data_IF_911408184172
#
_entry.id   IF_911408184172
#
_cell.length_a   1.000
_cell.length_b   1.000
_cell.length_c   1.000
_cell.angle_alpha   90.00
_cell.angle_beta   90.00
_cell.angle_gamma   90.00
#
_symmetry.space_group_name_H-M   'P 1'
#
loop_
_entity.id
_entity.type
_entity.pdbx_description
1 polymer ?
#
# COMPACT_ATOMS: atom_id res chain seq x y z
N UNK A 1 4.00 22.71 4.57
CA UNK A 1 4.53 21.36 5.29
C UNK A 1 3.66 21.27 6.30
N UNK A 2 2.88 20.21 6.43
CA UNK A 2 2.33 19.94 7.60
C UNK A 2 3.06 18.57 8.30
N UNK A 3 3.19 18.81 9.43
CA UNK A 3 4.22 17.25 10.55
C UNK A 3 2.82 16.10 11.42
N UNK A 4 2.85 15.32 11.26
CA UNK A 4 2.51 14.34 12.67
C UNK A 4 3.62 13.76 13.12
N UNK A 5 3.54 13.80 14.74
CA UNK A 5 4.29 13.20 14.99
C UNK A 5 3.84 12.13 15.78
N UNK A 6 4.62 10.66 15.57
CA UNK A 6 4.41 9.89 16.36
C UNK A 6 5.41 9.19 17.36
N UNK A 7 4.58 9.36 18.77
CA UNK A 7 5.99 9.25 19.82
C UNK A 7 6.07 7.75 20.22
N UNK A 8 5.44 6.55 19.76
CA UNK A 8 6.03 5.53 20.28
C UNK A 8 5.63 4.91 18.84
N UNK A 9 6.46 3.82 19.24
CA UNK A 9 5.98 2.57 17.79
C UNK A 9 5.05 1.23 18.53
N UNK A 10 4.04 0.62 18.08
CA UNK A 10 3.16 -0.55 18.51
C UNK A 10 3.86 -1.91 18.36
N UNK A 11 3.16 -2.78 17.98
CA UNK A 11 3.09 -3.88 17.64
C UNK A 11 3.87 -3.95 16.44
N UNK A 12 5.07 -4.68 16.00
CA UNK A 12 5.25 -5.35 14.76
C UNK A 12 4.83 -6.66 14.14
N UNK A 13 4.23 -6.84 13.05
CA UNK A 13 3.81 -7.59 12.18
C UNK A 13 4.47 -8.26 11.46
N UNK A 14 5.10 -9.74 10.97
CA UNK A 14 5.73 -10.32 10.39
C UNK A 14 4.26 -11.19 9.16
N UNK A 15 4.09 -10.59 7.97
CA UNK A 15 2.83 -11.06 7.50
C UNK A 15 3.88 -11.76 6.67
N UNK A 16 3.28 -13.23 6.17
CA UNK A 16 3.70 -13.82 5.37
C UNK A 16 2.59 -14.32 4.73
N UNK A 17 2.17 -14.07 3.02
CA UNK A 17 1.31 -14.14 1.90
C UNK A 17 1.88 -15.48 1.27
N UNK A 18 1.07 -16.84 1.03
CA UNK A 18 1.16 -17.56 0.54
C UNK A 18 0.28 -17.75 -0.93
N UNK A 19 0.83 -18.42 -2.25
CA UNK A 19 0.43 -18.65 -3.29
C UNK A 19 -1.14 -18.08 -3.77
N UNK A 20 -1.58 -18.09 -4.37
CA UNK A 20 -2.98 -17.14 -4.69
C UNK A 20 -4.06 -16.20 -3.83
N UNK A 21 -2.85 -15.67 -2.53
CA UNK A 21 -3.70 -14.80 -2.17
C UNK A 21 -3.43 -13.15 -2.57
N UNK A 22 -4.63 -12.20 -2.73
CA UNK A 22 -4.21 -11.03 -3.20
C UNK A 22 -3.20 -10.55 -2.11
N UNK A 23 -2.68 -9.47 -1.99
CA UNK A 23 -1.75 -8.59 -1.61
C UNK A 23 -2.54 -7.22 -0.28
N UNK A 24 -3.15 -6.47 -1.69
CA UNK A 24 -4.08 -5.30 -0.55
C UNK A 24 -4.88 -6.26 0.35
N UNK A 25 -5.91 -7.01 -0.29
CA UNK A 25 -6.87 -7.91 0.22
C UNK A 25 -5.76 -8.73 1.60
N UNK A 26 -5.29 -9.13 1.71
CA UNK A 26 -4.28 -9.53 2.99
C UNK A 26 -4.32 -8.47 3.84
N UNK A 27 -3.37 -7.30 3.27
CA UNK A 27 -3.23 -6.46 4.21
C UNK A 27 -4.57 -5.78 4.74
N UNK A 28 -5.58 -5.69 4.57
CA UNK A 28 -6.71 -5.06 4.54
C UNK A 28 -7.45 -5.92 5.59
N UNK A 29 -7.51 -7.62 5.43
CA UNK A 29 -7.94 -8.06 6.08
C UNK A 29 -6.98 -8.29 7.42
N UNK A 30 -5.82 -8.05 8.07
CA UNK A 30 -4.77 -7.90 8.37
C UNK A 30 -5.41 -6.89 9.74
N UNK A 31 -5.47 -5.59 9.07
CA UNK A 31 -5.86 -4.46 9.25
C UNK A 31 -7.02 -4.52 10.26
N UNK A 32 -8.12 -5.04 9.63
CA UNK A 32 -9.64 -5.39 10.25
C UNK A 32 -9.81 -6.12 11.80
N UNK A 33 -8.74 -6.94 11.39
CA UNK A 33 -8.61 -8.41 12.75
C UNK A 33 -8.19 -8.00 13.90
N UNK A 34 -6.82 -6.83 13.32
CA UNK A 34 -5.75 -6.85 14.41
C UNK A 34 -6.01 -5.44 14.96
N UNK A 35 -7.11 -4.20 14.44
CA UNK A 35 -7.65 -3.18 14.64
C UNK A 35 -6.91 -1.90 14.60
N UNK A 36 -5.38 -2.17 13.47
CA UNK A 36 -4.66 -1.06 13.07
C UNK A 36 -4.92 0.17 12.61
N UNK A 37 -5.01 0.80 13.34
CA UNK A 37 -5.20 2.74 12.83
C UNK A 37 -3.98 3.40 12.00
N UNK A 38 -2.86 3.56 12.81
CA UNK A 38 -1.98 4.29 12.19
C UNK A 38 -0.68 2.85 12.04
N UNK A 39 0.04 2.63 10.88
CA UNK A 39 1.14 1.46 10.94
C UNK A 39 2.08 2.01 9.38
N UNK A 40 2.73 1.94 9.52
CA UNK A 40 4.14 1.85 7.80
C UNK A 40 4.31 0.44 7.87
N UNK A 41 4.31 0.73 6.25
CA UNK A 41 5.32 -0.72 5.85
C UNK A 41 6.26 -0.71 5.81
N UNK A 42 7.55 -1.30 6.07
CA UNK A 42 8.93 -1.43 7.13
C UNK A 42 9.37 -1.67 5.57
N UNK A 43 9.06 -2.96 5.31
CA UNK A 43 9.72 -3.66 4.22
C UNK A 43 8.31 -4.78 3.75
N UNK A 44 8.47 -5.02 2.10
CA UNK A 44 8.27 -5.87 1.73
C UNK A 44 8.18 -6.16 0.34
N UNK A 45 8.37 -7.38 0.23
CA UNK A 45 8.83 -8.00 -1.11
C UNK A 45 7.40 -9.44 -1.31
N UNK A 46 8.09 -9.68 -2.52
CA UNK A 46 6.54 -10.79 -2.97
C UNK A 46 6.99 -11.26 -4.64
N UNK A 47 6.65 -11.96 -5.10
CA UNK A 47 6.21 -12.96 -6.33
C UNK A 47 4.95 -12.58 -7.25
N UNK A 48 4.71 -11.79 -7.84
CA UNK A 48 3.94 -11.92 -8.72
C UNK A 48 3.04 -13.25 -9.85
N UNK A 49 2.13 -12.92 -10.29
CA UNK A 49 1.55 -13.88 -11.41
C UNK A 49 0.20 -12.78 -12.04
N UNK A 50 0.46 -12.35 -11.03
CA UNK A 50 -0.84 -10.55 -11.75
C UNK A 50 -0.74 -9.93 -11.48
N UNK A 51 -0.86 -8.47 -12.07
CA UNK A 51 -0.46 -6.97 -11.23
C UNK A 51 -1.33 -5.86 -11.50
N UNK A 52 -1.79 -5.43 -10.74
CA UNK A 52 -2.82 -4.44 -10.87
C UNK A 52 -2.60 -2.68 -10.41
N UNK A 53 -1.94 -2.02 -11.38
CA UNK A 53 -1.07 -0.74 -10.75
C UNK A 53 -2.19 0.23 -11.57
N UNK A 54 -2.11 1.53 -10.42
CA UNK A 54 -2.81 2.54 -10.53
C UNK A 54 -1.47 3.93 -10.79
N UNK A 55 -1.61 4.52 -11.69
CA UNK A 55 -0.30 4.89 -12.20
C UNK A 55 -1.15 6.67 -12.74
N UNK A 56 -0.32 8.06 -12.37
CA UNK A 56 -0.89 8.95 -12.84
C UNK A 56 0.09 9.30 -14.39
N UNK A 57 -0.90 9.32 -15.33
CA UNK A 57 -0.46 10.12 -16.73
C UNK A 57 -0.34 11.63 -17.06
N UNK A 58 -0.62 12.65 -16.15
CA UNK A 58 -0.82 13.80 -16.68
C UNK A 58 -0.48 14.72 -15.56
N UNK A 59 0.52 15.63 -15.62
CA UNK A 59 0.55 16.93 -14.29
C UNK A 59 -0.33 17.48 -14.17
N UNK A 60 -1.65 17.47 -13.95
CA UNK A 60 -3.00 18.48 -13.82
C UNK A 60 -3.10 17.67 -12.25
N UNK A 61 -3.92 18.71 -11.59
CA UNK A 61 -4.08 18.63 -10.50
C UNK A 61 -5.71 18.76 -10.30
N UNK A 62 -6.78 17.55 -9.80
CA UNK A 62 -5.78 16.12 -10.20
C UNK A 62 -5.66 15.39 -11.40
N UNK A 63 -4.60 14.57 -11.26
CA UNK A 63 -4.38 14.07 -12.63
C UNK A 63 -4.79 13.13 -13.32
N UNK A 64 -4.68 12.88 -14.83
CA UNK A 64 -5.34 12.00 -15.14
C UNK A 64 -4.61 10.26 -14.99
N UNK A 65 -5.05 9.54 -14.91
CA UNK A 65 -4.85 8.29 -14.36
C UNK A 65 -5.42 7.35 -15.38
N UNK A 66 -4.23 6.09 -15.16
CA UNK A 66 -4.88 4.88 -16.01
C UNK A 66 -4.04 3.52 -14.85
N UNK A 67 -4.60 2.32 -15.47
CA UNK A 67 -4.35 1.46 -14.65
C UNK A 67 -3.45 0.23 -15.59
N UNK A 68 -2.10 -0.15 -14.95
CA UNK A 68 -1.12 -0.89 -15.49
C UNK A 68 -1.63 -2.45 -15.30
N UNK A 69 -2.20 -3.27 -16.03
CA UNK A 69 -2.58 -4.32 -15.88
C UNK A 69 -1.60 -5.29 -16.18
N UNK A 70 -1.16 -6.70 -15.86
CA UNK A 70 -0.08 -7.49 -16.01
C UNK A 70 -0.71 -8.65 -15.92
N UNK A 71 -0.95 -9.92 -16.51
CA UNK A 71 -1.80 -11.40 -16.11
C UNK A 71 -1.00 -12.49 -16.89
N UNK A 72 -0.94 -13.29 -15.47
CA UNK A 72 0.25 -14.66 -16.29
C UNK A 72 1.50 -14.08 -16.85
N UNK A 73 1.98 -13.25 -15.91
CA UNK A 73 3.33 -12.97 -16.06
C UNK A 73 4.01 -12.99 -15.08
N UNK A 74 5.12 -13.70 -14.76
CA UNK A 74 6.33 -13.75 -13.51
C UNK A 74 6.50 -12.29 -13.17
N UNK A 75 6.35 -11.91 -12.26
CA UNK A 75 6.93 -10.52 -11.67
C UNK A 75 7.36 -10.65 -10.33
N UNK A 76 8.79 -10.46 -9.89
CA UNK A 76 9.53 -9.90 -8.93
C UNK A 76 8.70 -8.46 -8.19
N UNK A 77 8.47 -8.72 -7.09
CA UNK A 77 8.11 -7.01 -6.21
C UNK A 77 9.58 -7.08 -5.05
N UNK A 78 9.66 -6.05 -5.88
CA UNK A 78 11.15 -5.32 -4.89
C UNK A 78 10.79 -4.87 -4.12
N UNK A 79 9.73 -4.03 -4.07
CA UNK A 79 9.31 -3.12 -2.78
C UNK A 79 7.88 -3.57 -2.64
N UNK A 80 7.62 -2.91 -1.41
CA UNK A 80 6.07 -2.50 -1.10
C UNK A 80 5.95 -1.54 0.43
N UNK A 81 6.00 -0.48 0.04
CA UNK A 81 5.83 0.53 0.61
C UNK A 81 4.46 1.43 1.09
N UNK A 82 4.82 2.05 2.24
CA UNK A 82 3.36 2.80 1.90
C UNK A 82 2.73 3.31 3.72
N UNK A 83 1.52 3.86 3.96
CA UNK A 83 0.97 4.03 5.28
C UNK A 83 -0.25 3.36 5.31
N UNK A 84 -0.27 3.37 6.52
CA UNK A 84 -2.28 2.58 7.04
C UNK A 84 -2.05 3.84 8.13
N UNK A 85 -3.33 4.71 7.85
CA UNK A 85 -3.92 5.80 8.32
C UNK A 85 -5.30 5.83 8.54
N UNK A 86 -5.71 5.96 10.03
CA UNK A 86 -6.85 5.10 10.50
C UNK A 86 -7.62 4.35 9.28
N UNK A 87 -6.71 2.68 9.92
CA UNK A 87 -7.20 1.55 8.96
C UNK A 87 -7.44 1.98 7.30
N UNK A 88 -7.29 2.98 6.98
CA UNK A 88 -7.21 2.71 5.36
C UNK A 88 -5.52 2.33 4.75
N UNK A 89 -5.13 1.92 4.37
CA UNK A 89 -4.14 1.77 3.58
C UNK A 89 -3.78 2.86 2.55
N UNK A 90 -3.06 3.08 2.05
CA UNK A 90 -2.48 3.41 0.98
C UNK A 90 -0.87 3.25 0.63
N UNK A 91 -1.14 1.81 -0.03
CA UNK A 91 0.36 1.53 -0.70
C UNK A 91 0.58 1.75 -2.05
N UNK A 92 2.13 1.75 -2.49
CA UNK A 92 3.16 1.96 -3.98
C UNK A 92 3.33 0.45 -3.66
N UNK A 93 3.76 -0.41 -5.05
CA UNK A 93 5.17 -1.06 -5.29
C UNK A 93 5.71 -1.05 -6.66
N UNK A 94 7.08 -1.42 -6.40
CA UNK A 94 7.88 -1.70 -7.19
C UNK A 94 7.79 -3.26 -7.67
N UNK A 95 7.52 -2.93 -9.26
CA UNK A 95 7.86 -4.83 -10.15
C UNK A 95 8.15 -4.82 -10.61
N UNK A 96 8.82 -5.28 -11.04
CA UNK A 96 10.33 -6.33 -12.70
C UNK A 96 9.45 -7.62 -13.15
N UNK A 97 10.13 -7.59 -14.25
CA UNK A 97 10.29 -8.48 -14.83
C UNK A 97 11.58 -8.71 -15.95
N UNK A 98 11.71 -9.63 -16.89
CA UNK A 98 13.00 -9.55 -18.05
C UNK A 98 12.76 -8.19 -18.89
N UNK A 99 11.93 -7.52 -19.06
CA UNK A 99 12.03 -6.34 -19.65
C UNK A 99 12.22 -5.16 -18.93
N UNK A 100 11.85 -4.57 -17.80
CA UNK A 100 12.04 -3.31 -17.10
C UNK A 100 11.32 -3.82 -15.74
N UNK A 101 11.28 -2.44 -14.97
CA UNK A 101 10.50 -2.23 -14.19
C UNK A 101 9.79 -1.25 -13.50
N UNK A 102 8.59 -1.58 -13.50
CA UNK A 102 7.18 -0.70 -13.46
C UNK A 102 6.79 -0.68 -11.81
N UNK A 103 6.14 0.99 -11.52
CA UNK A 103 6.03 1.10 -9.91
C UNK A 103 4.73 2.05 -10.42
N UNK A 104 3.71 1.98 -9.40
CA UNK A 104 2.58 2.60 -8.90
C UNK A 104 1.92 2.29 -7.84
N UNK A 105 0.69 2.62 -7.60
CA UNK A 105 0.09 2.70 -6.36
C UNK A 105 -0.74 1.14 -6.48
N UNK A 106 -0.97 0.53 -5.39
CA UNK A 106 -1.04 -1.04 -5.51
C UNK A 106 -2.56 -0.97 -5.68
N UNK A 107 -3.20 -1.77 -6.30
CA UNK A 107 -4.48 -2.24 -6.10
C UNK A 107 -4.83 -3.36 -5.76
N UNK A 108 -6.23 -4.03 -6.01
CA UNK A 108 -6.56 -5.21 -5.20
C UNK A 108 -6.44 -6.02 -6.54
N UNK A 109 -6.11 -6.84 -7.05
CA UNK A 109 -6.17 -7.80 -8.16
C UNK A 109 -4.60 -8.44 -8.41
N UNK A 110 -3.07 -7.56 -7.50
CA UNK A 110 -2.12 -8.15 -7.19
C UNK A 110 -1.96 -9.52 -6.22
N UNK A 111 -1.64 -10.54 -6.94
CA UNK A 111 -1.87 -11.81 -6.95
C UNK A 111 -0.41 -12.81 -6.37
N UNK A 112 -0.36 -13.22 -5.40
CA UNK A 112 1.15 -14.11 -4.98
C UNK A 112 1.14 -15.12 -6.02
N UNK A 113 2.38 -15.40 -6.48
CA UNK A 113 2.58 -16.20 -7.71
C UNK A 113 3.40 -17.55 -6.79
N UNK A 114 4.39 -16.94 -5.15
CA UNK A 114 4.99 -18.27 -4.70
C UNK A 114 4.57 -18.05 -3.30
N UNK A 115 5.53 -16.21 -2.64
CA UNK A 115 5.21 -15.99 -1.88
C UNK A 115 5.08 -14.20 -1.78
N UNK A 116 4.84 -14.28 0.13
CA UNK A 116 4.75 -12.62 -0.05
C UNK A 116 5.16 -12.61 1.69
N UNK A 117 6.52 -11.38 1.48
CA UNK A 117 6.47 -11.12 3.00
C UNK A 117 6.69 -9.91 3.28
N UNK A 118 5.97 -9.14 4.36
CA UNK A 118 6.00 -8.06 4.31
C UNK A 118 6.16 -7.39 6.06
N UNK A 119 6.82 -6.81 6.48
CA UNK A 119 7.25 -6.26 7.90
C UNK A 119 6.40 -4.85 7.99
N UNK A 120 5.15 -4.58 9.05
CA UNK A 120 4.15 -3.70 9.38
C UNK A 120 4.50 -3.59 10.86
N UNK A 121 4.32 -2.12 11.20
CA UNK A 121 4.58 -1.42 12.37
C UNK A 121 3.15 -0.10 12.66
N UNK A 122 3.17 -0.31 13.73
CA UNK A 122 1.96 0.10 14.17
C UNK A 122 2.68 1.80 14.36
N UNK A 123 1.98 2.60 14.25
CA UNK A 123 2.58 4.22 14.98
C UNK A 123 0.99 4.63 15.81
N UNK A 124 1.80 4.86 17.31
CA UNK A 124 0.86 5.10 18.40
C UNK A 124 0.70 6.74 18.10
N UNK A 125 -0.04 7.19 19.26
CA UNK A 125 -0.01 8.27 19.39
C UNK A 125 -0.83 9.36 18.36
N UNK A 126 -0.99 8.79 17.20
CA UNK A 126 -1.38 9.78 15.88
C UNK A 126 -2.91 9.72 15.80
N UNK A 127 -3.22 11.06 16.10
CA UNK A 127 -4.56 11.62 16.01
C UNK A 127 -4.87 11.94 14.66
N UNK A 128 -4.81 11.24 13.41
CA UNK A 128 -4.91 11.60 11.89
C UNK A 128 -6.20 10.99 11.32
N UNK A 129 -6.54 11.08 10.19
CA UNK A 129 -7.16 11.08 9.00
C UNK A 129 -7.48 11.27 7.76
N UNK A 130 -7.88 10.36 6.87
CA UNK A 130 -7.92 10.81 5.20
C UNK A 130 -9.27 10.94 5.14
N UNK A 131 -9.24 12.25 4.44
CA UNK A 131 -9.99 13.33 4.02
C UNK A 131 -10.15 13.54 2.43
N UNK A 132 -10.95 13.48 1.60
CA UNK A 132 -10.75 13.43 0.32
C UNK A 132 -11.28 14.79 0.10
N UNK A 133 -10.56 15.57 -0.69
CA UNK A 133 -10.76 17.00 -1.01
C UNK A 133 -11.71 17.42 -1.87
N UNK A 134 -12.39 18.11 -2.28
CA UNK A 134 -13.07 18.70 -3.19
C UNK A 134 -12.65 17.95 -4.78
N UNK A 135 -11.45 18.36 -4.97
CA UNK A 135 -10.22 17.50 -6.09
C UNK A 135 -10.67 16.31 -6.16
N UNK A 136 -10.66 15.58 -5.85
CA UNK A 136 -10.77 14.28 -5.12
C UNK A 136 -9.24 13.55 -5.14
N UNK A 137 -8.77 13.97 -3.98
CA UNK A 137 -7.55 13.90 -3.75
C UNK A 137 -7.67 13.58 -2.06
N UNK A 138 -7.03 12.40 -1.76
CA UNK A 138 -7.24 11.58 -0.64
C UNK A 138 -5.85 12.03 0.62
N UNK A 139 -6.30 13.38 0.98
CA UNK A 139 -4.77 14.08 1.94
C UNK A 139 -5.32 13.66 3.69
N UNK A 140 -4.02 13.34 4.27
CA UNK A 140 -4.00 13.69 5.84
C UNK A 140 -4.17 14.54 6.65
N UNK A 141 -5.24 14.33 7.40
CA UNK A 141 -5.24 15.63 8.64
C UNK A 141 -5.16 15.08 9.70
N UNK A 142 -5.38 16.38 11.03
CA UNK A 142 -5.45 16.15 12.38
C UNK A 142 -7.54 15.38 12.27
N UNK A 143 -7.37 14.68 13.33
CA UNK A 143 -9.00 14.26 13.50
C UNK A 143 -10.03 15.23 13.97
N UNK A 144 -9.22 16.24 14.92
CA UNK A 144 -9.77 17.57 15.17
C UNK A 144 -10.36 18.68 14.40
N UNK A 145 -10.01 18.40 13.18
CA UNK A 145 -10.68 19.55 12.32
C UNK A 145 -11.48 19.26 10.61
#
# INVERSE_FOLDING_TARGET
METFVSDRVGRTFIVKLVQGEDLLGSVERLIREERIENAVVVSGIATYDRSRLHMISTTGYPADVYIDEKTDVPLEVVSVEGFICSGQPHLHCTISDRNGAYAGHLLEGCRILYLGELVIQELLGLDIHRHLTEKGINHIYPKDR
#
